data_IF_621032586231
#
_entry.id   IF_621032586231
#
_cell.length_a   1.000
_cell.length_b   1.000
_cell.length_c   1.000
_cell.angle_alpha   90.00
_cell.angle_beta   90.00
_cell.angle_gamma   90.00
#
_symmetry.space_group_name_H-M   'P 1'
#
loop_
_entity.id
_entity.type
_entity.pdbx_description
1 polymer ?
#
# COMPACT_ATOMS: atom_id res chain seq x y z
N UNK A 1 -5.74 11.30 -7.34
CA UNK A 1 -5.89 12.16 -8.55
C UNK A 1 -4.41 12.41 -8.85
N UNK A 2 -4.03 13.44 -9.92
CA UNK A 2 -3.06 13.64 -10.26
C UNK A 2 -1.95 13.87 -9.42
N UNK A 3 -1.99 15.26 -8.26
CA UNK A 3 -1.13 15.71 -7.04
C UNK A 3 -0.92 14.10 -6.51
N UNK A 4 -1.74 13.21 -5.71
CA UNK A 4 -1.51 12.45 -5.10
C UNK A 4 -1.04 11.17 -5.83
N UNK A 5 -0.90 10.88 -7.27
CA UNK A 5 0.47 10.50 -8.25
C UNK A 5 1.56 10.77 -7.85
N UNK A 6 1.66 11.48 -8.31
CA UNK A 6 2.90 12.78 -8.08
C UNK A 6 3.71 12.43 -6.83
N UNK A 7 3.15 12.87 -5.48
CA UNK A 7 3.55 12.62 -4.15
C UNK A 7 3.62 11.44 -3.86
N UNK A 8 3.13 10.28 -4.38
CA UNK A 8 3.35 8.99 -3.83
C UNK A 8 4.44 8.85 -4.54
N UNK A 9 4.55 8.86 -6.37
CA UNK A 9 5.83 8.39 -6.67
C UNK A 9 6.89 9.01 -6.80
N UNK A 10 6.96 9.80 -6.00
CA UNK A 10 8.19 10.89 -5.76
C UNK A 10 8.93 10.15 -4.48
N UNK A 11 7.66 9.99 -3.21
CA UNK A 11 8.13 9.53 -2.15
C UNK A 11 8.25 7.67 -2.28
N UNK A 12 7.88 6.88 -3.66
CA UNK A 12 8.62 5.95 -3.74
C UNK A 12 9.96 5.91 -4.34
N UNK A 13 9.89 6.70 -5.19
CA UNK A 13 11.47 6.89 -5.97
C UNK A 13 12.59 7.22 -5.20
N UNK A 14 12.24 7.74 -4.19
CA UNK A 14 13.40 8.04 -2.94
C UNK A 14 13.58 7.03 -2.43
N UNK A 15 12.97 6.23 -2.23
CA UNK A 15 12.88 4.51 -1.27
C UNK A 15 13.89 3.81 -2.08
N UNK A 16 13.67 3.52 -3.36
CA UNK A 16 14.32 2.58 -4.47
C UNK A 16 15.80 2.65 -4.47
N UNK A 17 16.50 1.92 -3.97
CA UNK A 17 18.03 1.36 -4.33
C UNK A 17 18.54 1.05 -5.80
N UNK A 18 17.96 0.47 -6.37
CA UNK A 18 17.98 -0.19 -7.56
C UNK A 18 16.44 -0.06 -8.51
N UNK A 19 16.88 -0.38 -10.04
CA UNK A 19 16.35 0.07 -11.08
C UNK A 19 14.83 -1.51 -10.66
N UNK A 20 13.93 -1.04 -10.85
CA UNK A 20 13.20 -2.14 -10.45
C UNK A 20 11.84 -2.31 -11.54
N UNK A 21 11.13 -2.91 -12.21
CA UNK A 21 9.79 -3.44 -12.67
C UNK A 21 8.92 -2.52 -11.83
N UNK A 22 8.11 -1.89 -12.50
CA UNK A 22 6.79 -1.21 -12.10
C UNK A 22 5.50 -1.47 -12.39
N UNK A 23 4.17 -1.62 -12.26
CA UNK A 23 3.32 -1.76 -12.61
C UNK A 23 2.29 -1.31 -11.73
N UNK A 24 1.34 -0.19 -12.89
CA UNK A 24 0.18 0.62 -12.24
C UNK A 24 -1.02 0.28 -13.06
N UNK A 25 -2.15 0.61 -12.78
CA UNK A 25 -3.57 0.64 -13.29
C UNK A 25 -3.69 1.74 -14.31
N UNK A 26 -4.57 1.97 -14.51
CA UNK A 26 -5.03 2.56 -16.06
C UNK A 26 -4.81 3.84 -16.02
N UNK A 27 -4.59 4.32 -14.80
CA UNK A 27 -4.30 6.16 -14.29
C UNK A 27 -3.85 6.72 -14.99
N UNK A 28 -3.96 7.70 -16.02
CA UNK A 28 -3.50 8.19 -16.91
C UNK A 28 -2.26 9.14 -16.20
N UNK A 29 -2.80 9.78 -14.77
CA UNK A 29 -1.65 10.65 -14.02
C UNK A 29 -0.27 9.76 -13.64
N UNK A 30 -0.16 8.23 -13.80
CA UNK A 30 1.00 7.42 -13.51
C UNK A 30 1.82 7.76 -14.36
N UNK A 31 1.33 7.72 -15.85
CA UNK A 31 2.47 8.54 -16.85
C UNK A 31 3.40 9.69 -16.68
N UNK A 32 3.03 10.81 -16.44
CA UNK A 32 3.85 11.73 -15.98
C UNK A 32 4.44 11.66 -14.83
N UNK A 33 3.74 11.25 -13.79
CA UNK A 33 4.20 10.99 -12.42
C UNK A 33 4.96 10.09 -12.59
N UNK A 34 5.35 9.11 -13.12
CA UNK A 34 6.75 7.76 -13.16
C UNK A 34 7.55 8.35 -13.73
N UNK A 35 7.60 9.78 -14.96
CA UNK A 35 8.85 9.85 -15.58
C UNK A 35 9.11 11.36 -14.63
N UNK A 36 8.32 11.74 -13.83
CA UNK A 36 8.92 12.78 -13.41
C UNK A 36 10.21 12.45 -12.09
N UNK A 37 9.76 11.66 -11.59
CA UNK A 37 9.66 10.71 -10.15
C UNK A 37 11.11 10.16 -10.57
N UNK A 38 11.41 9.31 -11.64
CA UNK A 38 12.46 8.04 -11.37
C UNK A 38 12.96 8.28 -13.01
N UNK A 39 12.21 8.76 -14.23
CA UNK A 39 12.26 8.72 -15.27
C UNK A 39 12.70 7.14 -16.30
N UNK A 40 11.83 7.76 -17.37
CA UNK A 40 11.78 6.32 -18.27
C UNK A 40 12.73 5.44 -18.69
N UNK A 41 14.20 5.93 -18.64
CA UNK A 41 15.16 5.34 -18.66
C UNK A 41 15.66 4.74 -17.29
N UNK A 42 15.31 4.48 -16.46
CA UNK A 42 15.68 4.18 -15.29
C UNK A 42 14.95 2.99 -14.50
N UNK A 43 13.93 3.06 -15.17
CA UNK A 43 12.68 1.80 -14.75
C UNK A 43 12.02 0.88 -16.06
N UNK A 44 11.93 0.04 -15.49
CA UNK A 44 10.66 -1.06 -16.62
C UNK A 44 9.24 -0.83 -16.12
N UNK A 45 8.56 -0.25 -16.80
CA UNK A 45 7.62 0.08 -16.69
C UNK A 45 6.27 0.26 -17.33
N UNK A 46 5.15 -0.92 -16.75
CA UNK A 46 4.28 -1.07 -17.51
C UNK A 46 2.66 -0.54 -16.87
N UNK A 47 1.60 -0.58 -17.47
CA UNK A 47 0.34 -0.43 -16.94
C UNK A 47 -0.40 -1.54 -17.74
N UNK A 48 -1.27 -2.10 -16.79
CA UNK A 48 -1.69 -3.48 -16.59
C UNK A 48 -3.75 -2.60 -16.54
N UNK A 49 -4.20 -2.15 -17.70
CA UNK A 49 -5.62 -1.45 -17.63
C UNK A 49 -6.82 -3.16 -17.54
N UNK A 50 -7.38 -3.02 -16.78
CA UNK A 50 -8.46 -3.84 -16.68
C UNK A 50 -9.72 -3.49 -16.59
N UNK A 51 -10.06 -3.73 -17.82
CA UNK A 51 -11.89 -3.46 -18.90
C UNK A 51 -12.50 -4.15 -17.95
N UNK A 52 -13.90 -3.78 -16.97
CA UNK A 52 -14.66 -3.75 -16.37
C UNK A 52 -16.75 -3.74 -16.92
N UNK A 53 -17.38 -4.74 -16.85
CA UNK A 53 -18.68 -4.99 -17.96
C UNK A 53 -19.63 -5.25 -16.75
N UNK A 54 -20.31 -4.76 -16.79
CA UNK A 54 -22.07 -5.35 -16.32
C UNK A 54 -22.21 -6.77 -16.83
N UNK A 55 -22.26 -7.82 -16.07
CA UNK A 55 -23.12 -9.10 -16.56
C UNK A 55 -24.44 -9.01 -16.90
N UNK A 56 -24.98 -9.49 -17.90
CA UNK A 56 -26.29 -9.80 -18.28
C UNK A 56 -27.01 -10.28 -17.47
N UNK A 57 -28.38 -9.77 -16.81
CA UNK A 57 -29.56 -10.35 -15.93
C UNK A 57 -28.36 -9.86 -13.95
N UNK A 58 -27.81 -9.15 -13.81
CA UNK A 58 -27.39 -9.35 -12.52
C UNK A 58 -28.07 -7.80 -11.56
N UNK A 59 -28.37 -9.03 -10.38
CA UNK A 59 -29.16 -7.51 -9.58
C UNK A 59 -28.75 -6.35 -9.40
N UNK A 60 -28.90 -5.42 -9.73
CA UNK A 60 -27.90 -3.45 -10.19
C UNK A 60 -27.69 -3.34 -8.58
N UNK A 61 -28.29 -3.38 -7.51
CA UNK A 61 -27.51 -2.74 -6.69
C UNK A 61 -26.51 -2.87 -5.72
N UNK A 62 -25.42 -4.46 -6.23
CA UNK A 62 -24.51 -4.90 -5.42
C UNK A 62 -23.18 -5.30 -6.07
N UNK A 63 -24.09 -5.88 -7.40
CA UNK A 63 -23.33 -7.05 -7.96
C UNK A 63 -22.09 -6.26 -8.36
N UNK A 64 -20.38 -7.00 -8.10
CA UNK A 64 -19.50 -6.13 -8.47
C UNK A 64 -19.29 -6.80 -10.10
N UNK A 65 -19.03 -5.36 -10.64
CA UNK A 65 -18.84 -5.67 -12.36
C UNK A 65 -17.66 -6.88 -12.50
N UNK A 66 -18.34 -7.40 -13.71
CA UNK A 66 -17.00 -8.30 -14.03
C UNK A 66 -15.87 -8.03 -14.74
N UNK A 67 -14.89 -8.69 -14.75
CA UNK A 67 -13.31 -8.38 -15.26
C UNK A 67 -13.87 -8.71 -16.86
N UNK A 68 -13.95 -8.14 -17.82
CA UNK A 68 -14.03 -8.45 -19.09
C UNK A 68 -13.36 -8.35 -20.36
N UNK A 69 -12.22 -8.07 -19.89
CA UNK A 69 -10.60 -8.16 -19.73
C UNK A 69 -9.76 -7.41 -19.64
N UNK A 70 -8.40 -7.65 -19.95
CA UNK A 70 -6.91 -7.03 -19.48
C UNK A 70 -6.20 -6.54 -20.60
N UNK A 71 -5.87 -5.62 -20.59
CA UNK A 71 -4.76 -4.85 -21.54
C UNK A 71 -3.69 -4.22 -21.03
N UNK A 72 -2.70 -4.97 -21.31
CA UNK A 72 -1.21 -4.97 -20.41
C UNK A 72 -0.27 -4.16 -21.48
N UNK A 73 0.18 -2.75 -21.12
CA UNK A 73 0.86 -2.38 -22.18
C UNK A 73 2.24 -1.76 -21.29
N UNK A 74 3.52 -1.80 -22.05
CA UNK A 74 4.73 -1.60 -21.95
C UNK A 74 4.85 -0.42 -22.23
N UNK A 75 5.05 0.60 -21.42
CA UNK A 75 5.44 1.89 -21.46
C UNK A 75 6.92 2.48 -21.16
N UNK A 76 7.95 1.98 -20.96
CA UNK A 76 9.53 2.30 -20.80
C UNK A 76 10.18 0.53 -20.77
N UNK A 77 11.07 0.67 -21.06
CA UNK A 77 12.34 -0.53 -20.10
C UNK A 77 11.94 -1.81 -21.19
N UNK A 78 12.29 -2.81 -20.59
CA UNK A 78 12.15 -4.14 -20.54
C UNK A 78 11.59 -5.49 -19.42
N UNK A 79 9.95 -4.96 -18.90
CA UNK A 79 9.38 -5.58 -18.09
C UNK A 79 8.90 -7.02 -18.32
N UNK A 80 9.21 -8.26 -17.53
CA UNK A 80 9.00 -9.01 -17.72
C UNK A 80 7.48 -9.36 -17.61
N UNK A 81 7.06 -9.95 -19.05
CA UNK A 81 5.64 -9.92 -18.89
C UNK A 81 4.32 -11.05 -18.05
N UNK A 82 5.38 -11.76 -17.28
CA UNK A 82 4.52 -12.58 -16.38
C UNK A 82 4.54 -12.02 -14.90
N UNK A 83 5.63 -10.23 -15.06
CA UNK A 83 5.41 -10.24 -13.59
C UNK A 83 4.85 -8.82 -13.63
N UNK A 84 3.88 -9.11 -14.79
CA UNK A 84 3.03 -7.33 -15.00
C UNK A 84 1.82 -7.50 -14.35
N UNK A 85 1.53 -7.35 -13.00
CA UNK A 85 -0.02 -7.62 -12.22
C UNK A 85 -0.23 -6.18 -11.53
N UNK A 86 -1.30 -6.15 -11.39
CA UNK A 86 -1.72 -5.33 -10.17
C UNK A 86 -2.91 -6.16 -9.26
N UNK A 87 -2.72 -7.38 -9.60
CA UNK A 87 -3.41 -8.48 -8.69
C UNK A 87 -2.72 -8.36 -6.65
N UNK A 88 -1.80 -8.53 -6.78
CA UNK A 88 -0.96 -8.43 -5.35
C UNK A 88 -1.50 -6.65 -5.00
N UNK A 89 -1.36 -5.68 -5.27
CA UNK A 89 -1.64 -4.28 -4.60
C UNK A 89 -3.59 -4.77 -4.58
N UNK A 90 -4.01 -5.27 -5.55
CA UNK A 90 -5.61 -5.59 -5.32
C UNK A 90 -6.03 -6.50 -4.15
N UNK A 91 -5.48 -7.38 -3.84
CA UNK A 91 -5.62 -8.48 -2.85
C UNK A 91 -4.96 -7.43 -1.83
N UNK A 92 -3.91 -7.24 -1.71
CA UNK A 92 -3.21 -5.99 -0.28
C UNK A 92 -4.69 -5.21 0.44
N UNK A 93 -5.21 -4.56 -0.58
CA UNK A 93 -6.44 -3.59 -0.38
C UNK A 93 -7.65 -4.27 -0.27
N UNK A 94 -7.62 -5.48 -0.59
CA UNK A 94 -8.92 -6.39 -0.04
C UNK A 94 -8.44 -6.63 1.46
N UNK A 95 -7.26 -7.22 1.75
CA UNK A 95 -6.87 -7.54 3.40
C UNK A 95 -6.53 -6.53 3.81
N UNK A 96 -6.48 -5.28 4.18
CA UNK A 96 -6.57 -4.01 4.60
C UNK A 96 -7.82 -3.54 4.89
N UNK A 97 -9.07 -3.68 4.10
CA UNK A 97 -10.20 -3.02 3.78
C UNK A 97 -10.97 -4.43 4.73
N UNK A 98 -10.61 -5.46 4.74
CA UNK A 98 -11.23 -6.32 5.73
C UNK A 98 -11.02 -6.49 7.03
N UNK A 99 -9.37 -6.08 7.13
CA UNK A 99 -8.82 -6.49 8.14
C UNK A 99 -9.05 -5.37 9.33
N UNK A 100 -9.66 -4.01 9.07
CA UNK A 100 -9.62 -3.16 9.44
C UNK A 100 -11.03 -2.14 9.80
N UNK A 101 -11.94 -2.27 10.49
CA UNK A 101 -13.04 -1.71 10.23
C UNK A 101 -13.57 -0.14 9.67
N UNK A 102 -12.33 0.74 9.94
CA UNK A 102 -11.76 2.10 9.56
C UNK A 102 -12.32 2.71 7.51
N UNK A 103 -12.08 1.21 6.95
CA UNK A 103 -12.15 0.97 5.79
C UNK A 103 -13.62 0.43 5.36
N UNK A 104 -14.65 0.00 6.63
CA UNK A 104 -15.95 -0.14 6.29
C UNK A 104 -16.88 0.95 6.59
N UNK A 105 -18.16 1.19 5.63
CA UNK A 105 -18.64 1.79 5.33
C UNK A 105 -19.67 1.76 6.71
N UNK A 106 -20.53 2.51 6.94
CA UNK A 106 -21.48 2.97 7.87
C UNK A 106 -20.90 1.82 9.48
N UNK A 107 -20.52 2.23 9.96
CA UNK A 107 -19.80 1.61 11.20
C UNK A 107 -19.39 3.30 12.52
N UNK A 108 -19.51 2.42 13.23
CA UNK A 108 -18.78 3.80 14.39
C UNK A 108 -17.54 3.74 14.81
N UNK A 109 -16.89 2.99 14.06
CA UNK A 109 -15.13 2.99 13.82
C UNK A 109 -14.49 3.89 12.65
N UNK A 110 -15.23 5.09 12.72
CA UNK A 110 -14.14 6.03 11.62
C UNK A 110 -13.40 6.59 12.60
N UNK A 111 -12.51 7.76 11.99
CA UNK A 111 -11.66 8.27 11.96
C UNK A 111 -12.39 9.66 11.87
N UNK A 112 -12.24 10.48 13.32
CA UNK A 112 -12.57 11.74 13.32
C UNK A 112 -11.67 13.13 12.16
N UNK A 113 -10.66 12.32 12.23
CA UNK A 113 -8.63 13.16 11.57
C UNK A 113 -8.17 12.32 11.40
N UNK A 114 -7.77 12.44 9.89
CA UNK A 114 -7.02 11.75 9.34
C UNK A 114 -5.88 11.80 9.40
N UNK A 115 -4.94 11.93 10.70
CA UNK A 115 -4.25 11.68 11.24
C UNK A 115 -4.21 10.51 12.02
N UNK A 116 -5.19 10.48 12.80
CA UNK A 116 -5.54 9.14 13.08
C UNK A 116 -5.90 7.75 12.53
N UNK A 117 -6.57 8.40 10.92
CA UNK A 117 -6.62 7.20 10.35
C UNK A 117 -5.07 6.51 9.47
N UNK A 118 -4.48 7.25 9.39
CA UNK A 118 -3.18 7.51 9.11
C UNK A 118 -2.24 6.71 10.00
N UNK A 119 -2.61 7.05 11.53
CA UNK A 119 -2.29 5.87 12.51
C UNK A 119 -2.41 4.41 12.88
N UNK A 120 -3.56 4.31 12.39
CA UNK A 120 -4.24 2.66 12.08
C UNK A 120 -3.77 1.98 10.60
N UNK A 121 -3.48 2.84 10.05
CA UNK A 121 -3.21 2.14 8.75
C UNK A 121 -1.79 1.44 9.50
N UNK A 122 -1.07 2.70 9.72
CA UNK A 122 0.74 2.55 10.35
C UNK A 122 0.02 1.30 10.93
N UNK A 123 -0.32 1.27 12.13
CA UNK A 123 -0.27 0.19 13.09
C UNK A 123 -0.91 -1.13 12.25
N UNK A 124 -1.94 -1.47 11.74
CA UNK A 124 -1.94 -2.66 10.90
C UNK A 124 -0.95 -2.82 10.13
N UNK A 125 -0.22 -2.02 9.36
CA UNK A 125 0.81 -2.64 8.32
C UNK A 125 1.89 -3.33 9.20
N UNK A 126 1.73 -3.02 10.49
CA UNK A 126 3.04 -3.20 11.38
C UNK A 126 2.72 -4.71 12.00
N UNK A 127 1.49 -4.96 12.23
CA UNK A 127 0.86 -5.78 12.51
C UNK A 127 0.76 -6.95 11.72
N UNK A 128 0.35 -6.49 10.50
CA UNK A 128 0.06 -7.51 9.62
C UNK A 128 1.38 -8.33 8.74
N UNK A 129 2.36 -7.25 9.14
CA UNK A 129 4.01 -8.07 8.49
C UNK A 129 4.74 -8.48 9.71
N UNK A 130 4.85 -8.31 10.72
CA UNK A 130 5.75 -8.97 11.98
C UNK A 130 4.92 -10.10 12.75
N UNK A 131 3.55 -9.63 12.85
CA UNK A 131 3.12 -10.56 13.79
C UNK A 131 1.63 -11.30 13.65
N UNK A 132 1.48 -11.26 12.62
CA UNK A 132 0.59 -12.24 11.61
C UNK A 132 1.41 -13.15 10.83
N UNK A 133 1.05 -14.38 10.99
CA UNK A 133 1.21 -15.65 10.12
C UNK A 133 1.18 -15.69 9.14
N UNK A 134 0.93 -15.22 8.03
CA UNK A 134 0.40 -15.36 6.51
C UNK A 134 0.00 -16.78 5.98
N UNK A 135 -1.18 -17.25 6.03
CA UNK A 135 -1.65 -18.45 5.30
C UNK A 135 -1.13 -19.31 4.44
N UNK A 136 -0.14 -18.44 3.23
CA UNK A 136 0.50 -19.54 2.22
C UNK A 136 1.52 -19.69 2.73
N UNK A 137 2.51 -18.42 3.16
CA UNK A 137 3.56 -18.37 3.34
C UNK A 137 4.20 -19.07 4.85
N UNK A 138 3.14 -19.20 5.95
CA UNK A 138 3.48 -20.23 6.92
C UNK A 138 4.52 -19.73 8.13
N UNK A 139 4.91 -18.52 7.18
CA UNK A 139 5.67 -17.25 8.61
C UNK A 139 4.83 -15.82 8.58
N UNK A 140 5.24 -14.97 9.55
CA UNK A 140 4.90 -13.68 8.85
C UNK A 140 6.04 -12.91 7.94
N UNK A 141 5.63 -12.34 6.72
CA UNK A 141 5.94 -11.18 5.48
C UNK A 141 6.79 -11.18 6.21
N UNK A 142 7.31 -10.11 7.46
CA UNK A 142 8.59 -9.56 7.24
C UNK A 142 9.60 -10.78 7.95
N UNK A 143 9.32 -11.85 8.11
CA UNK A 143 10.43 -12.83 7.94
C UNK A 143 10.50 -13.62 6.68
N UNK A 144 9.41 -13.97 5.71
CA UNK A 144 9.86 -14.22 4.62
C UNK A 144 10.83 -13.53 4.00
N UNK A 145 10.52 -11.53 4.15
CA UNK A 145 11.17 -10.46 3.31
C UNK A 145 12.84 -10.34 4.34
N UNK A 146 13.17 -11.62 4.70
CA UNK A 146 14.29 -11.35 5.69
C UNK A 146 14.28 -9.90 6.43
N UNK A 147 13.73 -9.43 7.00
CA UNK A 147 13.69 -8.20 7.33
C UNK A 147 13.83 -8.92 9.54
N UNK A 148 13.22 -9.42 9.69
CA UNK A 148 13.41 -10.36 10.85
C UNK A 148 13.72 -11.80 11.25
N UNK A 149 13.73 -12.77 11.57
CA UNK A 149 14.16 -14.29 11.80
C UNK A 149 13.15 -14.77 13.12
N UNK A 150 12.06 -14.09 13.26
CA UNK A 150 11.05 -14.10 14.44
C UNK A 150 10.06 -13.52 14.45
N UNK A 151 9.09 -14.18 15.10
CA UNK A 151 7.80 -13.58 15.24
C UNK A 151 7.60 -12.71 16.06
N UNK A 152 7.13 -11.67 15.73
CA UNK A 152 6.71 -10.13 16.69
C UNK A 152 5.59 -10.29 17.53
N UNK A 153 5.64 -10.16 18.98
CA UNK A 153 4.30 -10.12 19.58
C UNK A 153 3.89 -8.38 19.90
N UNK A 154 2.61 -7.89 20.09
CA UNK A 154 2.40 -7.08 20.59
C UNK A 154 3.38 -6.13 21.56
N UNK A 155 4.00 -6.73 22.41
CA UNK A 155 5.20 -6.58 23.19
C UNK A 155 6.20 -6.13 22.63
N UNK A 156 6.80 -6.53 21.73
CA UNK A 156 8.10 -6.19 20.94
C UNK A 156 7.67 -4.75 20.19
N UNK A 157 6.36 -4.84 19.86
CA UNK A 157 6.19 -3.32 19.27
C UNK A 157 5.83 -2.23 19.71
N UNK A 158 5.79 -2.45 21.03
CA UNK A 158 5.64 -1.85 22.25
C UNK A 158 7.11 -1.11 22.81
N UNK A 159 7.71 -1.77 22.66
CA UNK A 159 9.23 -2.27 23.37
C UNK A 159 10.45 -1.32 22.01
N UNK A 160 9.74 -1.63 20.98
CA UNK A 160 10.04 -0.70 19.63
C UNK A 160 9.75 0.97 19.79
N UNK A 161 8.48 1.26 20.45
CA UNK A 161 7.86 2.51 20.35
C UNK A 161 8.57 3.13 21.65
N UNK A 162 8.26 2.59 22.76
CA UNK A 162 9.48 3.04 24.02
C UNK A 162 11.18 3.35 23.87
N UNK A 163 11.60 2.50 23.14
CA UNK A 163 12.97 2.94 22.56
C UNK A 163 13.42 4.07 21.64
N UNK A 164 12.59 4.03 20.29
CA UNK A 164 12.07 5.18 19.98
C UNK A 164 11.98 6.69 20.55
N UNK A 165 11.08 6.86 21.43
CA UNK A 165 10.31 7.84 22.00
C UNK A 165 11.93 7.89 23.18
N UNK A 166 12.32 7.22 23.99
CA UNK A 166 13.59 7.05 25.26
C UNK A 166 14.89 8.48 23.90
N UNK A 167 15.25 7.84 22.59
CA UNK A 167 16.21 8.43 21.48
C UNK A 167 15.28 10.21 21.46
N UNK A 168 14.12 10.25 21.42
CA UNK A 168 13.35 11.77 20.87
C UNK A 168 14.08 12.70 22.27
N UNK A 169 14.03 13.87 21.85
CA UNK A 169 14.52 15.25 22.64
C UNK A 169 13.12 15.38 23.46
N UNK A 170 13.73 15.25 24.79
CA UNK A 170 12.25 15.67 25.64
C UNK A 170 11.96 16.83 25.70
N UNK A 171 10.55 16.84 24.98
CA UNK A 171 9.77 18.41 25.15
C UNK A 171 10.01 19.08 26.21
N UNK A 172 10.49 20.12 26.12
CA UNK A 172 10.52 21.17 27.10
C UNK A 172 8.81 21.17 27.87
N UNK A 173 8.37 20.71 29.00
CA UNK A 173 6.97 21.42 29.57
C UNK A 173 6.42 22.35 28.90
N UNK A 174 5.23 22.92 28.43
CA UNK A 174 5.17 24.13 27.63
C UNK A 174 5.01 24.95 28.91
N UNK A 175 5.30 25.51 29.44
CA UNK A 175 4.83 27.04 30.53
C UNK A 175 3.32 27.20 29.98
N UNK A 176 2.09 26.91 31.08
CA UNK A 176 0.81 27.23 30.80
C UNK A 176 0.94 28.57 30.95
N UNK A 177 -0.13 29.73 30.15
CA UNK A 177 -0.57 30.56 29.87
C UNK A 177 -0.89 30.88 30.83
N UNK A 178 -0.52 31.93 32.16
CA UNK A 178 -1.23 32.67 33.23
C UNK A 178 -2.17 32.85 32.83
#
# INVERSE_FOLDING_TARGET
DAAAAFEFMTDLARRLANRVQLTTDGHGAYLDAVDFAIGFHQIDYAMLIKRYGTPEGAEKRYSPPECVGVDARVISGDPDPHHISTSYVERQNLNLRMGMRRFTRLTNAFSKKIENHAHMVALYTVWYNFCRIHQTLKVAPAMEAGVTDRLWTLKDIIAEVDAWEAQQPRKKPGRKPK
#
